data_IF_035958482866
#
_entry.id   IF_035958482866
#
_cell.length_a   1.000
_cell.length_b   1.000
_cell.length_c   1.000
_cell.angle_alpha   90.00
_cell.angle_beta   90.00
_cell.angle_gamma   90.00
#
_symmetry.space_group_name_H-M   'P 1'
#
loop_
_entity.id
_entity.type
_entity.pdbx_description
1 polymer ?
#
# COMPACT_ATOMS: atom_id res chain seq x y z
N UNK A 1 -25.12 -20.66 -25.56
CA UNK A 1 -23.56 -20.47 -24.96
C UNK A 1 -24.16 -19.78 -23.37
N UNK A 2 -23.32 -20.72 -22.44
CA UNK A 2 -23.25 -19.99 -21.48
C UNK A 2 -22.25 -19.34 -20.68
N UNK A 3 -21.91 -18.25 -20.78
CA UNK A 3 -21.15 -17.25 -20.26
C UNK A 3 -20.73 -18.09 -19.00
N UNK A 4 -19.53 -18.95 -19.03
CA UNK A 4 -18.90 -19.29 -17.49
C UNK A 4 -18.65 -17.84 -16.69
N UNK A 5 -19.42 -17.23 -15.80
CA UNK A 5 -19.35 -16.99 -14.27
C UNK A 5 -17.41 -16.98 -14.24
N UNK A 6 -16.48 -15.58 -13.73
CA UNK A 6 -15.63 -15.63 -13.20
C UNK A 6 -15.84 -16.98 -12.30
N UNK A 7 -15.13 -17.07 -11.64
CA UNK A 7 -15.13 -17.95 -10.31
C UNK A 7 -14.38 -17.03 -9.40
N UNK A 8 -15.18 -17.13 -8.18
CA UNK A 8 -15.82 -16.04 -6.91
C UNK A 8 -14.27 -16.98 -6.60
N UNK A 9 -12.76 -15.85 -6.47
CA UNK A 9 -11.91 -16.03 -5.18
C UNK A 9 -12.31 -16.74 -4.18
N UNK A 10 -11.97 -17.92 -3.84
CA UNK A 10 -11.87 -18.45 -2.56
C UNK A 10 -11.18 -17.87 -1.49
N UNK A 11 -12.37 -17.35 0.12
CA UNK A 11 -11.63 -16.71 1.29
C UNK A 11 -10.29 -17.35 1.95
N UNK A 12 -10.25 -18.56 1.37
CA UNK A 12 -8.85 -18.95 1.68
C UNK A 12 -7.98 -18.50 1.45
N UNK A 13 -7.70 -17.47 0.50
CA UNK A 13 -6.65 -16.26 0.15
C UNK A 13 -6.06 -15.23 1.44
N UNK A 14 -7.12 -15.31 1.96
CA UNK A 14 -7.04 -14.45 3.35
C UNK A 14 -6.00 -14.91 4.57
N UNK A 15 -6.40 -16.69 4.36
CA UNK A 15 -5.34 -17.01 5.23
C UNK A 15 -4.07 -17.09 5.21
N UNK A 16 -3.77 -17.19 3.55
CA UNK A 16 -2.50 -16.94 3.19
C UNK A 16 -1.76 -15.49 3.13
N UNK A 17 -2.80 -15.18 3.08
CA UNK A 17 -2.02 -13.20 3.33
C UNK A 17 -1.42 -12.54 4.77
N UNK A 18 -1.10 -13.28 5.45
CA UNK A 18 -0.98 -13.09 6.53
C UNK A 18 0.53 -13.84 6.97
N UNK A 19 1.52 -13.39 7.80
CA UNK A 19 2.11 -11.61 7.93
C UNK A 19 2.09 -11.14 7.02
N UNK A 20 1.76 -9.91 7.10
CA UNK A 20 1.98 -8.81 6.16
C UNK A 20 3.18 -7.98 6.16
N UNK A 21 3.58 -7.58 4.85
CA UNK A 21 4.86 -6.26 5.29
C UNK A 21 4.18 -4.96 5.18
N UNK A 22 4.12 -3.96 6.42
CA UNK A 22 3.39 -2.87 6.23
C UNK A 22 4.26 -1.65 6.47
N UNK A 23 3.92 -0.60 5.67
CA UNK A 23 4.73 0.78 5.86
C UNK A 23 3.19 1.16 6.14
N UNK A 24 3.36 2.21 7.34
CA UNK A 24 2.41 3.18 7.91
C UNK A 24 3.14 4.47 7.66
N UNK A 25 2.68 5.09 6.57
CA UNK A 25 3.41 7.21 6.40
C UNK A 25 2.10 7.63 7.00
N UNK A 26 2.49 8.98 8.03
CA UNK A 26 1.48 10.01 8.31
C UNK A 26 2.25 11.24 7.95
N UNK A 27 1.65 11.98 7.39
CA UNK A 27 2.06 13.26 6.72
C UNK A 27 1.44 14.39 7.33
N UNK A 28 1.63 15.62 7.55
CA UNK A 28 1.47 16.91 8.02
C UNK A 28 1.41 17.63 7.24
N UNK A 29 0.96 18.64 6.96
CA UNK A 29 0.59 20.05 5.74
C UNK A 29 -0.68 20.86 6.84
N UNK A 30 -0.37 21.97 6.45
CA UNK A 30 -0.92 23.41 6.98
C UNK A 30 -2.31 23.62 5.51
N UNK A 31 -2.79 24.48 6.06
CA UNK A 31 -3.80 24.95 4.87
C UNK A 31 -3.33 25.91 3.25
N UNK A 32 -1.92 26.30 3.51
CA UNK A 32 -1.41 26.39 2.65
C UNK A 32 0.09 25.59 2.35
N UNK A 33 0.17 24.29 2.76
CA UNK A 33 0.97 23.28 1.89
C UNK A 33 0.47 22.86 0.71
N UNK A 34 1.41 23.20 -0.11
CA UNK A 34 0.47 22.50 -1.08
C UNK A 34 0.67 21.16 -1.62
N UNK A 35 0.41 20.39 -2.74
CA UNK A 35 0.78 19.35 -2.77
C UNK A 35 2.12 18.40 -3.24
N UNK A 36 3.32 19.67 -3.96
CA UNK A 36 4.62 19.16 -3.87
C UNK A 36 5.31 19.47 -2.13
N UNK A 37 4.83 19.67 -1.53
CA UNK A 37 5.21 20.04 0.09
C UNK A 37 4.97 18.27 0.31
N UNK A 38 3.92 18.15 0.52
CA UNK A 38 3.11 16.72 0.94
C UNK A 38 4.06 15.28 0.39
N UNK A 39 4.24 15.75 -1.01
CA UNK A 39 5.11 14.97 -1.93
C UNK A 39 6.52 14.71 -2.04
N UNK A 40 7.10 15.86 -1.36
CA UNK A 40 8.54 16.02 -1.30
C UNK A 40 8.70 15.13 0.58
N UNK A 41 7.43 15.42 1.39
CA UNK A 41 7.94 14.49 2.27
C UNK A 41 7.95 12.97 2.77
N UNK A 42 6.85 12.90 1.26
CA UNK A 42 6.95 11.26 0.78
C UNK A 42 8.15 10.79 0.32
N UNK A 43 8.84 11.80 -0.11
CA UNK A 43 10.09 11.04 -0.91
C UNK A 43 11.54 11.17 0.12
N UNK A 44 10.79 12.17 0.96
CA UNK A 44 12.23 11.83 2.41
C UNK A 44 11.85 10.71 2.82
N UNK A 45 10.61 10.58 3.49
CA UNK A 45 10.20 9.04 3.79
C UNK A 45 11.04 7.79 3.12
N UNK A 46 10.83 7.85 1.61
CA UNK A 46 10.99 6.83 1.14
C UNK A 46 12.36 6.64 0.89
N UNK A 47 13.62 7.47 0.71
CA UNK A 47 15.21 7.63 1.28
C UNK A 47 15.23 7.36 2.30
N UNK A 48 14.89 7.47 3.79
CA UNK A 48 14.68 6.72 4.85
C UNK A 48 14.84 5.26 5.05
N UNK A 49 13.69 4.95 4.11
CA UNK A 49 13.69 3.56 4.01
C UNK A 49 14.53 2.72 3.01
N UNK A 50 15.22 3.29 2.18
CA UNK A 50 15.63 3.13 1.68
C UNK A 50 17.15 2.53 1.81
N UNK A 51 17.21 3.66 2.86
CA UNK A 51 18.97 3.02 3.68
C UNK A 51 18.66 2.39 4.91
N UNK A 52 17.41 1.71 4.95
CA UNK A 52 16.90 0.89 6.13
C UNK A 52 16.67 1.11 7.45
N UNK A 53 16.08 2.35 7.67
CA UNK A 53 15.23 2.70 8.65
C UNK A 53 13.80 2.06 8.53
N UNK A 54 13.61 1.56 9.61
CA UNK A 54 12.19 1.38 10.00
C UNK A 54 11.11 1.85 10.83
N UNK A 55 11.47 3.01 11.45
CA UNK A 55 10.75 4.63 11.93
C UNK A 55 11.73 5.77 11.55
N UNK A 56 10.86 6.30 11.89
CA UNK A 56 11.06 7.91 12.06
C UNK A 56 10.26 8.75 11.84
N UNK A 57 10.56 10.27 12.42
CA UNK A 57 9.82 11.28 12.21
C UNK A 57 10.39 12.78 12.67
N UNK A 58 9.76 13.40 11.99
CA UNK A 58 10.46 15.21 12.05
C UNK A 58 9.07 16.04 11.41
N UNK A 59 9.00 17.25 12.85
CA UNK A 59 8.20 17.78 12.88
C UNK A 59 8.27 19.22 13.03
N UNK A 60 8.27 19.76 11.89
CA UNK A 60 7.82 21.46 12.25
C UNK A 60 6.33 22.55 12.27
N UNK A 61 6.50 23.11 13.06
CA UNK A 61 5.32 23.91 12.78
C UNK A 61 4.09 23.97 11.53
N UNK A 62 4.59 23.89 10.78
CA UNK A 62 3.93 23.91 9.51
C UNK A 62 3.78 22.49 8.88
N UNK A 63 4.92 21.36 8.98
CA UNK A 63 5.32 20.42 7.96
C UNK A 63 5.75 19.30 9.18
N UNK A 64 5.37 17.85 9.02
CA UNK A 64 5.75 16.69 9.59
C UNK A 64 5.51 15.83 8.73
N UNK A 65 6.11 14.38 9.10
CA UNK A 65 6.22 13.26 8.73
C UNK A 65 6.29 12.18 10.20
N UNK A 66 5.83 11.04 10.02
CA UNK A 66 6.41 10.26 11.00
C UNK A 66 6.25 8.90 9.78
N UNK A 67 6.90 7.35 9.96
CA UNK A 67 6.97 6.49 9.47
C UNK A 67 7.21 5.54 10.29
N UNK A 68 6.89 3.89 10.20
CA UNK A 68 6.63 2.86 10.73
C UNK A 68 6.61 1.51 9.57
N UNK A 69 7.79 1.15 9.29
CA UNK A 69 7.27 -0.35 8.95
C UNK A 69 7.45 -1.35 9.97
N UNK A 70 6.61 -2.05 9.48
CA UNK A 70 6.43 -3.43 9.75
C UNK A 70 6.67 -5.02 8.90
N UNK A 71 7.87 -5.94 9.45
CA UNK A 71 7.88 -6.59 8.62
C UNK A 71 6.99 -8.14 8.77
N UNK A 72 6.21 -7.80 9.45
CA UNK A 72 4.46 -8.98 10.59
C UNK A 72 4.09 -8.22 11.06
N UNK A 73 2.80 -7.89 9.98
CA UNK A 73 1.43 -7.35 10.95
C UNK A 73 0.59 -8.37 10.59
N UNK A 74 -0.43 -8.83 11.94
CA UNK A 74 -1.09 -9.99 12.03
C UNK A 74 -2.56 -9.52 11.78
N UNK A 75 -2.87 -8.50 10.99
CA UNK A 75 -3.93 -8.25 10.83
C UNK A 75 -5.12 -7.05 11.67
N UNK A 76 -6.35 -6.69 11.52
CA UNK A 76 -7.18 -7.00 10.76
C UNK A 76 -6.81 -6.95 9.39
N UNK A 77 -7.38 -8.18 8.25
CA UNK A 77 -7.29 -7.67 7.15
C UNK A 77 -7.67 -5.96 6.36
N UNK A 78 -6.61 -5.92 5.63
CA UNK A 78 -6.34 -4.51 5.04
C UNK A 78 -7.07 -4.67 3.71
N UNK A 79 -7.05 -5.86 3.33
CA UNK A 79 -8.27 -5.74 1.98
C UNK A 79 -9.13 -6.55 2.08
N UNK A 80 -10.39 -5.52 1.79
CA UNK A 80 -11.77 -6.43 1.30
C UNK A 80 -11.82 -7.59 -0.17
N UNK A 81 -11.11 -7.09 -0.84
CA UNK A 81 -10.72 -8.28 -1.79
C UNK A 81 -9.16 -8.54 -2.54
N UNK A 82 -9.12 -10.02 -3.00
CA UNK A 82 -7.72 -10.39 -3.13
C UNK A 82 -6.97 -8.80 -4.25
N UNK A 83 -5.74 -8.63 -3.58
CA UNK A 83 -5.02 -8.07 -4.32
C UNK A 83 -4.62 -8.56 -5.81
N UNK A 84 -5.04 -8.13 -6.59
CA UNK A 84 -4.36 -8.26 -8.30
C UNK A 84 -5.54 -9.07 -8.81
N UNK A 85 -6.68 -8.85 -9.03
CA UNK A 85 -7.32 -9.44 -9.53
C UNK A 85 -8.44 -8.08 -10.69
N UNK A 86 -7.14 -7.44 -11.49
CA UNK A 86 -8.14 -6.89 -12.92
C UNK A 86 -8.36 -7.68 -13.78
N UNK A 87 -9.28 -8.10 -13.79
CA UNK A 87 -9.66 -8.80 -15.70
C UNK A 87 -9.55 -7.89 -16.86
N UNK A 88 -8.72 -6.96 -16.58
CA UNK A 88 -9.00 -5.90 -17.65
C UNK A 88 -7.87 -4.94 -18.48
N UNK A 89 -6.51 -5.52 -17.29
CA UNK A 89 -5.55 -5.12 -17.47
C UNK A 89 -4.84 -6.45 -18.38
N UNK A 90 -5.17 -7.47 -18.70
CA UNK A 90 -4.53 -8.62 -19.65
C UNK A 90 -5.47 -8.98 -20.31
N UNK A 91 -5.95 -8.86 -21.50
CA UNK A 91 -6.35 -9.72 -22.53
C UNK A 91 -5.61 -11.29 -22.51
N UNK A 92 -6.53 -12.16 -22.21
CA UNK A 92 -6.03 -13.75 -22.16
C UNK A 92 -5.10 -13.96 -23.81
N UNK A 93 -3.98 -13.62 -24.26
CA UNK A 93 -3.40 -14.04 -25.78
C UNK A 93 -3.98 -15.59 -25.59
N UNK A 94 -4.47 -15.31 -26.82
CA UNK A 94 -5.05 -16.93 -27.67
C UNK A 94 -3.32 -17.70 -27.89
N UNK A 95 -3.07 -18.85 -26.62
CA UNK A 95 -2.21 -19.58 -27.10
C UNK A 95 -2.51 -20.49 -28.28
N UNK A 96 -1.66 -20.15 -29.35
CA UNK A 96 -1.96 -21.40 -30.16
C UNK A 96 -1.64 -22.10 -30.24
#
# INVERSE_FOLDING_TARGET
MSERAPAQPSPDWKAHAYPLQQVLIKLQGTRRSNKTAIVNQLEIVRSRLQVGEEKGSEHDDDFGYSFKYERAVDGPSFFDEPCGYESDLYPAEPRS
#
